data_IF_654764880151
#
_entry.id   IF_654764880151
#
_cell.length_a   1.000
_cell.length_b   1.000
_cell.length_c   1.000
_cell.angle_alpha   90.00
_cell.angle_beta   90.00
_cell.angle_gamma   90.00
#
_symmetry.space_group_name_H-M   'P 1'
#
loop_
_entity.id
_entity.type
_entity.pdbx_description
1 polymer ?
#
# COMPACT_ATOMS: atom_id res chain seq x y z
N UNK A 1 -33.40 -25.75 -14.59
CA UNK A 1 -33.31 -23.98 -14.68
C UNK A 1 -32.34 -23.55 -15.31
N UNK A 2 -33.01 -22.19 -16.36
CA UNK A 2 -31.90 -21.70 -16.95
C UNK A 2 -30.70 -21.20 -16.52
N UNK A 3 -29.44 -21.26 -16.95
CA UNK A 3 -28.17 -21.31 -16.32
C UNK A 3 -28.54 -18.96 -16.35
N UNK A 4 -28.39 -18.99 -15.44
CA UNK A 4 -28.46 -17.05 -15.56
C UNK A 4 -26.68 -17.23 -15.84
N UNK A 5 -26.83 -16.69 -17.17
CA UNK A 5 -25.52 -15.75 -17.93
C UNK A 5 -25.29 -14.83 -17.05
N UNK A 6 -23.97 -14.78 -15.91
CA UNK A 6 -23.78 -13.61 -15.48
C UNK A 6 -23.22 -12.81 -16.69
N UNK A 7 -23.17 -11.10 -16.45
CA UNK A 7 -22.37 -10.28 -17.47
C UNK A 7 -20.64 -10.71 -17.16
N UNK A 8 -19.72 -10.65 -18.47
CA UNK A 8 -18.10 -10.47 -17.91
C UNK A 8 -17.51 -9.88 -16.29
N UNK A 9 -17.94 -9.02 -16.60
CA UNK A 9 -17.47 -8.14 -15.77
C UNK A 9 -17.92 -7.88 -14.69
N UNK A 10 -19.10 -8.70 -14.13
CA UNK A 10 -19.84 -9.19 -12.83
C UNK A 10 -19.00 -10.47 -12.39
N UNK A 11 -18.43 -11.32 -13.42
CA UNK A 11 -18.40 -12.56 -12.99
C UNK A 11 -16.52 -12.65 -12.94
N UNK A 12 -15.65 -11.80 -13.34
CA UNK A 12 -14.66 -10.52 -13.22
C UNK A 12 -14.26 -10.31 -11.81
N UNK A 13 -15.01 -9.08 -11.73
CA UNK A 13 -15.51 -9.10 -10.18
C UNK A 13 -15.59 -9.84 -8.52
N UNK A 14 -16.74 -10.87 -8.90
CA UNK A 14 -16.75 -12.25 -8.26
C UNK A 14 -15.21 -12.70 -8.12
N UNK A 15 -14.47 -13.38 -9.29
CA UNK A 15 -13.63 -13.82 -9.05
C UNK A 15 -12.32 -12.91 -8.08
N UNK A 16 -12.12 -11.68 -8.57
CA UNK A 16 -11.45 -10.91 -7.26
C UNK A 16 -11.73 -10.50 -6.04
N UNK A 17 -12.81 -11.12 -5.89
CA UNK A 17 -13.82 -10.40 -4.04
C UNK A 17 -13.47 -11.97 -3.77
N UNK A 18 -13.21 -12.85 -4.11
CA UNK A 18 -13.26 -14.75 -3.87
C UNK A 18 -11.42 -14.63 -3.55
N UNK A 19 -11.03 -14.24 -4.62
CA UNK A 19 -9.41 -14.26 -4.83
C UNK A 19 -8.66 -13.54 -3.16
N UNK A 20 -9.84 -12.15 -3.18
CA UNK A 20 -9.03 -10.99 -1.86
C UNK A 20 -9.50 -12.00 -0.51
N UNK A 21 -10.55 -12.53 -0.51
CA UNK A 21 -10.96 -13.26 0.66
C UNK A 21 -9.81 -14.09 0.95
N UNK A 22 -9.98 -15.00 -0.28
CA UNK A 22 -8.79 -16.40 -0.11
C UNK A 22 -6.67 -16.04 0.44
N UNK A 23 -6.67 -14.62 0.07
CA UNK A 23 -5.37 -14.29 0.27
C UNK A 23 -5.08 -13.55 2.01
N UNK A 24 -6.29 -13.15 2.05
CA UNK A 24 -6.73 -12.70 3.37
C UNK A 24 -6.65 -14.10 4.29
N UNK A 25 -7.55 -14.70 4.01
CA UNK A 25 -7.23 -15.95 5.15
C UNK A 25 -6.44 -16.96 4.93
N UNK A 26 -5.83 -16.92 4.15
CA UNK A 26 -3.96 -18.07 3.88
C UNK A 26 -2.80 -17.31 3.66
N UNK A 27 -2.78 -16.07 3.57
CA UNK A 27 -1.51 -15.49 2.90
C UNK A 27 -1.26 -15.74 1.27
N UNK A 28 -0.65 -14.71 0.50
CA UNK A 28 -0.92 -15.33 -0.84
C UNK A 28 0.21 -15.90 -1.40
N UNK A 29 1.18 -16.27 -0.38
CA UNK A 29 2.48 -17.52 -0.58
C UNK A 29 1.60 -19.11 -0.99
N UNK A 30 0.72 -19.20 0.22
CA UNK A 30 0.39 -20.55 0.43
C UNK A 30 -1.36 -20.24 -0.29
N UNK A 31 -1.10 -19.71 -0.96
CA UNK A 31 -2.74 -19.57 -1.98
C UNK A 31 -1.86 -20.05 -3.50
N UNK A 32 -2.51 -21.35 -3.78
CA UNK A 32 -2.31 -21.90 -5.22
C UNK A 32 -3.00 -21.20 -6.54
N UNK A 33 -2.92 -21.34 -7.48
CA UNK A 33 -3.81 -20.88 -8.84
C UNK A 33 -4.93 -22.01 -8.77
N UNK A 34 -4.48 -23.58 -8.34
CA UNK A 34 -5.72 -24.32 -8.79
C UNK A 34 -6.65 -23.92 -7.37
N UNK A 35 -5.93 -23.44 -6.05
CA UNK A 35 -7.19 -23.13 -5.28
C UNK A 35 -8.20 -21.85 -5.69
N UNK A 36 -7.34 -20.92 -6.02
CA UNK A 36 -8.20 -20.08 -6.50
C UNK A 36 -9.03 -20.20 -7.80
N UNK A 37 -9.16 -21.50 -8.60
CA UNK A 37 -9.95 -21.55 -9.40
C UNK A 37 -11.07 -22.05 -8.74
N UNK A 38 -10.83 -23.57 -8.08
CA UNK A 38 -11.85 -24.01 -6.92
C UNK A 38 -12.71 -23.40 -6.46
N UNK A 39 -12.09 -22.23 -5.65
CA UNK A 39 -12.65 -21.14 -4.83
C UNK A 39 -13.76 -20.48 -6.01
N UNK A 40 -13.22 -20.07 -6.91
CA UNK A 40 -14.17 -19.52 -7.53
C UNK A 40 -15.34 -19.71 -8.07
N UNK A 41 -15.38 -21.09 -8.50
CA UNK A 41 -16.21 -22.19 -9.04
C UNK A 41 -16.38 -21.86 -10.21
N UNK A 42 -15.40 -21.91 -11.16
CA UNK A 42 -15.52 -21.81 -12.73
C UNK A 42 -14.25 -22.49 -13.22
N UNK A 43 -14.73 -22.47 -14.40
CA UNK A 43 -13.35 -23.53 -15.57
C UNK A 43 -11.99 -23.22 -15.52
N UNK A 44 -11.24 -23.69 -15.85
CA UNK A 44 -9.98 -23.45 -15.68
C UNK A 44 -9.76 -22.64 -17.17
N UNK A 45 -10.18 -22.69 -18.01
CA UNK A 45 -10.08 -22.13 -19.06
C UNK A 45 -11.16 -20.93 -19.11
N UNK A 46 -11.99 -20.50 -18.35
CA UNK A 46 -12.53 -19.26 -18.24
C UNK A 46 -11.46 -18.45 -17.25
N UNK A 47 -11.47 -19.26 -16.27
CA UNK A 47 -10.07 -18.48 -15.11
C UNK A 47 -8.89 -17.71 -16.37
N UNK A 48 -7.89 -18.52 -16.75
CA UNK A 48 -6.90 -18.46 -17.42
C UNK A 48 -7.72 -17.00 -18.47
N UNK A 49 -8.52 -17.06 -18.77
CA UNK A 49 -8.53 -16.00 -19.92
C UNK A 49 -9.04 -14.61 -19.19
N UNK A 50 -9.14 -14.43 -17.83
CA UNK A 50 -9.47 -13.44 -17.45
C UNK A 50 -8.12 -12.95 -16.58
N UNK A 51 -7.28 -13.93 -16.21
CA UNK A 51 -6.17 -14.10 -14.94
C UNK A 51 -4.70 -15.25 -15.39
N UNK A 52 -4.20 -14.88 -16.12
CA UNK A 52 -3.08 -15.72 -16.79
C UNK A 52 -2.36 -15.82 -15.94
N UNK A 53 -2.07 -15.81 -14.54
CA UNK A 53 -0.98 -16.29 -13.51
C UNK A 53 -1.86 -15.30 -12.35
N UNK A 54 -1.18 -16.28 -11.05
CA UNK A 54 -1.77 -15.81 -9.44
C UNK A 54 -1.17 -14.21 -9.66
N UNK A 55 0.36 -13.79 -10.27
CA UNK A 55 0.71 -12.36 -10.16
C UNK A 55 -0.55 -11.18 -11.06
N UNK A 56 -0.76 -11.45 -12.04
CA UNK A 56 -1.71 -10.90 -12.92
C UNK A 56 -2.96 -10.77 -12.60
N UNK A 57 -3.81 -11.75 -11.43
CA UNK A 57 -4.48 -11.55 -10.56
C UNK A 57 -4.35 -10.77 -9.39
N UNK A 58 -3.43 -10.67 -8.33
CA UNK A 58 -3.35 -9.87 -7.35
C UNK A 58 -2.53 -8.09 -7.66
N UNK A 59 -1.95 -8.31 -9.18
CA UNK A 59 -1.94 -6.87 -9.75
C UNK A 59 -2.77 -6.34 -10.14
N UNK A 60 -4.02 -6.97 -10.37
CA UNK A 60 -5.38 -6.37 -10.65
C UNK A 60 -6.09 -6.01 -9.50
N UNK A 61 -5.65 -6.98 -8.49
CA UNK A 61 -6.53 -6.51 -7.16
C UNK A 61 -5.83 -5.13 -6.41
N UNK A 62 -4.31 -5.44 -6.25
CA UNK A 62 -3.89 -4.49 -5.93
C UNK A 62 -4.27 -2.22 -6.86
N UNK A 63 -4.11 -3.04 -8.19
CA UNK A 63 -5.18 -1.95 -9.13
C UNK A 63 -6.67 -1.18 -8.91
N UNK A 64 -7.55 -2.31 -8.17
CA UNK A 64 -8.56 -2.03 -7.94
C UNK A 64 -8.38 -1.08 -6.43
N UNK A 65 -7.63 -1.82 -5.51
CA UNK A 65 -7.42 -1.21 -3.78
C UNK A 65 -6.49 0.23 -4.20
N UNK A 66 -6.26 0.20 -5.21
CA UNK A 66 -4.50 1.84 -5.17
C UNK A 66 -5.83 2.98 -6.11
N UNK A 67 -6.97 2.57 -6.69
CA UNK A 67 -7.60 3.17 -7.33
C UNK A 67 -8.91 3.95 -6.54
N UNK A 68 -9.57 3.28 -5.50
CA UNK A 68 -10.42 2.96 -4.66
C UNK A 68 -9.72 3.76 -3.15
N UNK A 69 -8.70 3.66 -3.14
CA UNK A 69 -7.77 4.71 -2.56
C UNK A 69 -7.39 5.99 -3.10
N UNK A 70 -7.05 5.92 -4.06
CA UNK A 70 -6.83 7.57 -4.75
C UNK A 70 -8.41 8.10 -4.68
N UNK A 71 -9.50 7.48 -4.78
CA UNK A 71 -11.01 8.34 -5.16
C UNK A 71 -10.78 8.72 -3.65
N UNK A 72 -11.19 8.21 -2.13
CA UNK A 72 -11.36 8.33 -1.09
C UNK A 72 -10.23 9.76 -0.86
N UNK A 73 -9.00 9.36 -1.36
CA UNK A 73 -8.09 10.90 -0.88
C UNK A 73 -8.44 11.91 -1.72
N UNK A 74 -8.84 11.65 -3.40
CA UNK A 74 -9.41 12.87 -4.07
C UNK A 74 -10.76 14.03 -3.31
N UNK A 75 -11.07 13.12 -2.73
CA UNK A 75 -12.49 13.21 -1.79
C UNK A 75 -12.26 14.14 -0.37
N UNK A 76 -11.15 13.57 -0.37
CA UNK A 76 -10.84 14.18 1.27
C UNK A 76 -10.04 15.48 1.18
N UNK A 77 -9.26 15.38 0.09
CA UNK A 77 -8.52 16.52 -0.58
C UNK A 77 -9.29 17.60 -0.69
N UNK A 78 -10.56 17.69 -1.93
CA UNK A 78 -11.32 18.50 -2.36
C UNK A 78 -12.49 18.81 -1.08
N UNK A 79 -12.51 18.33 0.21
CA UNK A 79 -13.13 18.81 1.22
C UNK A 79 -12.32 19.59 2.11
N UNK A 80 -11.46 19.65 1.94
CA UNK A 80 -9.76 20.66 2.39
C UNK A 80 -10.08 21.50 2.16
N UNK A 81 -10.51 22.64 2.70
CA UNK A 81 -11.01 24.51 2.79
C UNK A 81 -9.49 24.79 2.86
N UNK A 82 -8.63 24.65 3.08
CA UNK A 82 -7.07 25.59 3.74
C UNK A 82 -6.19 25.50 1.97
N UNK A 83 -5.52 26.48 1.89
CA UNK A 83 -4.54 26.14 1.29
C UNK A 83 -4.09 25.15 0.28
N UNK A 84 -2.91 25.23 -0.45
CA UNK A 84 -2.42 24.40 -1.45
C UNK A 84 -1.68 23.19 -0.14
N UNK A 85 -1.06 23.73 0.94
CA UNK A 85 -0.59 22.89 2.31
C UNK A 85 -1.16 21.96 2.91
N UNK A 86 -2.16 22.87 2.94
CA UNK A 86 -3.18 21.90 4.20
C UNK A 86 -3.96 20.72 3.05
N UNK A 87 -4.10 20.96 1.78
CA UNK A 87 -4.31 20.09 0.90
C UNK A 87 -3.66 18.92 1.00
N UNK A 88 -2.26 18.92 0.89
CA UNK A 88 -0.84 17.94 0.72
C UNK A 88 -0.62 17.43 1.54
N UNK A 89 -0.92 18.03 2.86
CA UNK A 89 -0.79 17.51 4.36
C UNK A 89 -1.96 16.48 4.13
N UNK A 90 -3.06 16.81 4.00
CA UNK A 90 -4.81 15.85 4.12
C UNK A 90 -4.10 14.90 3.18
N UNK A 91 -3.77 15.10 1.44
CA UNK A 91 -3.31 14.36 1.05
C UNK A 91 -2.05 12.91 1.44
N UNK A 92 -1.14 13.25 1.91
CA UNK A 92 -0.09 12.67 2.80
C UNK A 92 -0.87 11.82 3.76
N UNK A 93 -1.60 12.15 4.55
CA UNK A 93 -2.34 11.64 5.56
C UNK A 93 -3.30 10.86 5.68
N UNK A 94 -4.07 11.19 4.52
CA UNK A 94 -5.58 10.02 3.79
C UNK A 94 -4.78 8.94 3.62
N UNK A 95 -3.99 9.03 2.88
CA UNK A 95 -3.26 7.64 2.61
C UNK A 95 -3.15 6.25 3.70
N UNK A 96 -2.45 7.32 4.62
CA UNK A 96 -2.60 6.68 6.27
C UNK A 96 -3.57 5.98 6.69
N UNK A 97 -4.74 7.32 6.74
CA UNK A 97 -6.07 7.22 7.43
C UNK A 97 -6.91 5.88 6.65
N UNK A 98 -7.05 5.80 5.38
CA UNK A 98 -7.80 4.97 4.28
C UNK A 98 -7.19 3.29 4.82
N UNK A 99 -5.80 3.06 5.10
CA UNK A 99 -4.67 1.68 5.23
C UNK A 99 -5.67 1.37 6.85
N UNK A 100 -6.00 2.68 7.75
CA UNK A 100 -5.72 2.04 9.06
C UNK A 100 -7.26 1.81 9.43
N UNK A 101 -8.53 2.39 8.54
CA UNK A 101 -9.50 2.52 8.97
C UNK A 101 -10.34 1.31 8.09
N UNK A 102 -10.26 0.92 6.89
CA UNK A 102 -10.71 -0.27 5.89
C UNK A 102 -9.33 -1.71 6.19
N UNK A 103 -8.03 -2.03 6.81
CA UNK A 103 -7.47 -2.35 7.10
C UNK A 103 -7.82 -3.69 8.03
N UNK A 104 -8.10 -4.74 7.80
CA UNK A 104 -8.62 -5.80 8.57
C UNK A 104 -6.72 -6.23 9.69
N UNK A 105 -6.29 -6.57 10.38
CA UNK A 105 -5.34 -7.73 11.07
C UNK A 105 -4.68 -8.27 9.75
N UNK A 106 -5.50 -9.36 9.42
CA UNK A 106 -5.73 -10.30 8.54
C UNK A 106 -5.07 -9.96 6.74
N UNK A 107 -5.52 -8.74 6.86
CA UNK A 107 -5.62 -8.02 5.50
C UNK A 107 -3.93 -7.22 5.58
N UNK A 108 -3.75 -7.05 6.49
CA UNK A 108 -1.81 -6.54 6.92
C UNK A 108 -1.26 -7.39 6.91
N UNK A 109 -1.79 -8.81 7.46
CA UNK A 109 -0.59 -10.03 7.93
C UNK A 109 -0.42 -10.32 5.83
N UNK A 110 -2.04 -10.63 5.04
CA UNK A 110 -1.42 -10.49 3.62
C UNK A 110 -1.02 -9.21 2.75
N UNK A 111 -1.12 -8.57 3.01
CA UNK A 111 0.20 -7.33 2.81
C UNK A 111 1.64 -7.37 2.88
N UNK A 112 1.54 -7.97 4.70
CA UNK A 112 3.29 -8.52 4.77
C UNK A 112 3.86 -9.29 4.23
N UNK A 113 3.05 -10.71 3.39
CA UNK A 113 3.66 -12.12 2.83
C UNK A 113 4.41 -11.00 1.54
N UNK A 114 3.76 -9.87 1.08
CA UNK A 114 4.06 -9.03 -0.51
C UNK A 114 5.43 -7.90 -0.21
N UNK A 115 5.85 -8.06 1.02
CA UNK A 115 7.71 -7.47 1.35
C UNK A 115 8.16 -8.60 1.61
N UNK A 116 7.85 -9.66 1.01
CA UNK A 116 9.25 -10.34 1.55
C UNK A 116 10.08 -10.54 0.06
N UNK A 117 11.33 -10.70 0.33
CA UNK A 117 12.56 -10.67 -0.82
C UNK A 117 11.83 -11.53 -1.82
N UNK A 118 11.40 -12.35 -1.97
CA UNK A 118 10.78 -13.45 -2.79
C UNK A 118 10.01 -13.22 -3.66
N UNK A 119 8.74 -12.11 -2.99
CA UNK A 119 7.93 -11.19 -3.70
C UNK A 119 8.04 -9.93 -4.20
N UNK A 120 9.35 -9.60 -4.15
CA UNK A 120 10.19 -7.82 -3.95
C UNK A 120 9.84 -7.49 -5.70
N UNK A 121 9.96 -8.32 -6.64
CA UNK A 121 9.51 -8.20 -8.05
C UNK A 121 7.79 -7.71 -8.18
N UNK A 122 6.91 -8.26 -7.61
CA UNK A 122 5.75 -8.09 -7.35
C UNK A 122 5.38 -6.86 -6.83
N UNK A 123 5.78 -6.79 -5.73
CA UNK A 123 5.49 -5.86 -4.97
C UNK A 123 6.14 -4.88 -5.56
N UNK A 124 7.14 -4.36 -6.10
CA UNK A 124 7.44 -3.25 -6.86
C UNK A 124 6.80 -2.89 -7.99
N UNK A 125 6.30 -4.22 -8.73
CA UNK A 125 4.91 -3.77 -9.62
C UNK A 125 3.80 -2.75 -9.45
N UNK A 126 3.56 -3.51 -8.18
CA UNK A 126 2.10 -3.03 -7.43
C UNK A 126 2.85 -1.57 -6.85
N UNK A 127 4.19 -1.02 -6.44
CA UNK A 127 4.60 0.13 -5.88
C UNK A 127 4.60 1.32 -7.27
N UNK A 128 5.06 0.69 -8.30
CA UNK A 128 5.15 1.91 -9.66
C UNK A 128 3.71 2.09 -9.95
N UNK A 129 2.88 1.10 -10.26
CA UNK A 129 1.19 1.28 -10.61
C UNK A 129 1.14 2.43 -9.64
N UNK A 130 0.83 2.17 -8.21
CA UNK A 130 0.30 2.81 -7.34
C UNK A 130 0.91 4.52 -7.48
N UNK A 131 1.98 4.37 -7.84
CA UNK A 131 2.81 5.89 -7.53
C UNK A 131 2.37 6.63 -9.41
N UNK A 132 2.26 5.78 -10.14
CA UNK A 132 1.60 6.34 -11.41
C UNK A 132 0.08 6.89 -11.49
N UNK A 133 -0.67 6.20 -10.45
CA UNK A 133 -1.95 6.80 -10.18
C UNK A 133 -2.22 7.71 -9.50
N UNK A 134 -1.20 8.18 -8.44
CA UNK A 134 -1.41 8.95 -7.41
C UNK A 134 -0.78 10.35 -7.71
N UNK A 135 0.43 10.23 -9.10
CA UNK A 135 1.38 11.30 -9.61
C UNK A 135 0.77 12.47 -9.81
N UNK A 136 -0.56 12.63 -10.95
CA UNK A 136 -1.13 13.61 -11.10
C UNK A 136 -1.55 14.30 -10.25
N UNK A 137 -2.15 13.55 -9.56
CA UNK A 137 -2.93 14.25 -8.17
C UNK A 137 -1.78 15.46 -7.32
N UNK A 138 -0.74 14.34 -6.91
CA UNK A 138 0.36 15.20 -6.11
C UNK A 138 1.11 16.48 -7.18
N UNK A 139 1.28 16.06 -8.38
CA UNK A 139 1.96 17.11 -9.17
C UNK A 139 0.74 18.67 -8.98
N UNK A 140 -0.45 17.88 -9.10
CA UNK A 140 -1.69 19.25 -9.22
C UNK A 140 -1.29 19.77 -7.97
N UNK A 141 -1.47 19.43 -6.84
CA UNK A 141 -1.31 20.61 -5.75
C UNK A 141 0.07 20.85 -5.42
N UNK A 142 1.37 20.00 -5.80
CA UNK A 142 2.42 20.98 -5.97
C UNK A 142 2.05 22.29 -6.79
N UNK A 143 1.80 22.54 -7.74
CA UNK A 143 1.86 23.46 -9.06
C UNK A 143 0.59 24.57 -8.67
N UNK A 144 -0.96 24.29 -7.77
CA UNK A 144 -1.51 24.58 -6.76
C UNK A 144 -0.95 25.18 -6.31
N UNK A 145 0.24 25.15 -5.37
CA UNK A 145 0.67 25.61 -4.33
C UNK A 145 1.75 26.75 -4.89
N UNK A 146 2.33 26.54 -5.68
CA UNK A 146 3.31 27.57 -6.23
C UNK A 146 2.33 28.68 -7.09
N UNK A 147 1.06 28.49 -7.65
CA UNK A 147 0.22 29.51 -7.82
C UNK A 147 -0.24 30.19 -6.84
N UNK A 148 -0.53 29.60 -5.66
CA UNK A 148 -0.96 30.09 -4.72
C UNK A 148 -0.01 31.24 -3.61
N UNK A 149 1.52 30.87 -3.73
CA UNK A 149 2.61 31.36 -3.35
C UNK A 149 2.74 31.01 -2.38
N UNK A 150 2.29 29.81 -1.85
CA UNK A 150 2.35 29.09 -0.02
C UNK A 150 3.09 27.77 -0.35
N UNK A 151 4.39 27.61 -1.98
CA UNK A 151 5.18 26.21 -2.27
C UNK A 151 5.67 26.99 -2.96
N UNK A 152 7.58 27.36 -2.45
CA UNK A 152 8.61 27.68 -3.44
C UNK A 152 9.34 26.23 -4.25
N UNK A 153 9.31 25.75 -5.37
CA UNK A 153 9.95 24.72 -5.99
C UNK A 153 10.06 24.80 -7.80
N UNK A 154 11.18 24.04 -7.96
CA UNK A 154 11.73 24.58 -9.32
C UNK A 154 10.76 23.85 -10.57
N UNK A 155 10.24 22.83 -10.12
CA UNK A 155 9.71 21.76 -11.06
C UNK A 155 8.31 21.05 -10.39
N UNK A 156 7.41 20.89 -10.70
CA UNK A 156 6.16 20.53 -9.60
C UNK A 156 5.90 18.44 -9.93
N UNK A 157 6.30 17.95 -10.92
CA UNK A 157 6.44 17.09 -11.61
C UNK A 157 7.53 16.36 -11.19
N UNK A 158 8.58 16.85 -11.18
CA UNK A 158 9.76 16.28 -10.43
C UNK A 158 9.70 15.88 -9.08
N UNK A 159 9.27 17.28 -8.45
CA UNK A 159 9.39 17.01 -6.81
C UNK A 159 8.43 16.02 -6.96
N UNK A 160 7.46 15.38 -7.40
CA UNK A 160 6.33 14.41 -6.99
C UNK A 160 7.08 13.27 -6.88
N UNK A 161 7.79 13.37 -8.05
CA UNK A 161 8.61 11.91 -8.09
C UNK A 161 9.35 11.93 -6.91
N UNK A 162 10.44 13.20 -6.48
CA UNK A 162 11.07 12.78 -5.63
C UNK A 162 10.40 12.20 -4.39
N UNK A 163 9.20 12.82 -3.70
CA UNK A 163 8.43 12.75 -2.70
C UNK A 163 7.57 11.40 -3.00
N UNK A 164 7.52 10.81 -4.16
CA UNK A 164 7.21 9.38 -4.04
C UNK A 164 8.39 8.60 -3.84
N UNK A 165 9.57 8.65 -4.47
CA UNK A 165 10.79 8.34 -4.40
C UNK A 165 11.41 7.67 -2.96
N UNK A 166 11.22 8.97 -1.99
CA UNK A 166 11.55 9.20 -0.22
C UNK A 166 10.22 7.83 0.37
N UNK A 167 9.14 7.79 -0.24
CA UNK A 167 8.11 7.11 0.48
C UNK A 167 8.08 5.59 0.41
N UNK A 168 9.06 5.10 -1.00
CA UNK A 168 8.75 4.05 -1.24
C UNK A 168 10.50 3.08 -0.34
N UNK A 169 11.13 3.73 0.17
CA UNK A 169 12.01 3.26 1.08
C UNK A 169 11.36 2.84 2.51
N UNK A 170 10.33 3.28 3.06
CA UNK A 170 9.96 3.36 4.09
C UNK A 170 9.72 1.50 4.40
N UNK A 171 9.44 0.92 3.08
CA UNK A 171 9.28 -0.06 3.53
C UNK A 171 9.78 -1.24 3.64
N UNK A 172 11.14 -1.42 3.66
CA UNK A 172 12.75 -1.86 4.52
C UNK A 172 12.51 -2.12 5.67
N UNK A 173 11.47 -0.73 6.39
CA UNK A 173 11.97 -0.36 7.85
C UNK A 173 10.16 -1.56 8.54
N UNK A 174 9.55 -1.22 7.76
CA UNK A 174 8.25 -2.20 8.28
C UNK A 174 8.92 -3.91 8.64
N UNK A 175 9.55 -3.98 7.28
CA UNK A 175 10.38 -5.61 7.66
C UNK A 175 10.81 -5.93 8.92
N UNK A 176 11.62 -5.00 9.10
CA UNK A 176 12.70 -5.22 10.11
C UNK A 176 11.51 -5.20 11.23
N UNK A 177 10.81 -4.09 11.60
CA UNK A 177 9.67 -4.47 12.49
C UNK A 177 9.28 -6.09 12.87
N UNK A 178 8.64 -6.78 11.82
CA UNK A 178 7.75 -7.28 11.51
C UNK A 178 8.95 -8.92 11.98
N UNK A 179 9.92 -8.88 11.43
CA UNK A 179 11.12 -9.81 11.53
C UNK A 179 12.15 -9.81 13.01
N UNK A 180 11.78 -8.81 13.75
CA UNK A 180 12.22 -8.55 15.30
C UNK A 180 11.85 -9.60 15.75
N UNK A 181 12.91 -10.33 16.94
CA UNK A 181 12.76 -11.50 17.76
C UNK A 181 11.72 -11.54 18.62
N UNK A 182 12.65 -10.20 19.33
CA UNK A 182 12.15 -9.67 20.95
C UNK A 182 11.66 -8.02 21.20
N UNK A 183 11.02 -8.07 22.25
CA UNK A 183 10.05 -6.55 21.97
C UNK A 183 11.29 -5.42 22.23
N UNK A 184 12.50 -5.53 22.48
CA UNK A 184 13.64 -4.31 22.40
C UNK A 184 13.99 -4.21 20.99
N UNK A 185 14.08 -5.16 20.34
CA UNK A 185 14.82 -4.98 18.95
C UNK A 185 13.23 -4.50 17.77
N UNK A 186 12.00 -4.68 18.43
CA UNK A 186 10.75 -4.43 17.90
C UNK A 186 10.36 -2.41 17.46
N UNK A 187 10.82 -2.55 19.36
CA UNK A 187 10.73 -1.32 19.79
C UNK A 187 11.98 0.11 18.91
N UNK A 188 13.34 -1.00 19.09
CA UNK A 188 14.25 -0.15 18.35
C UNK A 188 13.69 0.05 16.49
N UNK A 189 13.97 -0.53 16.43
CA UNK A 189 12.43 -0.94 14.77
C UNK A 189 11.84 0.37 14.59
N UNK A 190 11.31 0.63 15.67
CA UNK A 190 9.82 1.30 15.22
C UNK A 190 10.39 3.04 15.39
N UNK A 191 11.69 3.38 16.16
CA UNK A 191 11.98 4.28 16.96
C UNK A 191 12.57 4.85 15.40
N UNK A 192 13.65 3.92 14.48
CA UNK A 192 14.19 4.13 13.24
C UNK A 192 13.20 4.46 12.23
N UNK A 193 12.03 3.79 12.30
CA UNK A 193 10.92 3.85 11.33
C UNK A 193 10.30 5.52 11.85
N UNK A 194 10.14 5.79 13.07
CA UNK A 194 9.28 7.20 13.65
C UNK A 194 10.54 8.49 12.59
N UNK A 195 11.54 7.98 12.86
CA UNK A 195 12.87 8.96 12.60
C UNK A 195 12.48 9.17 10.82
N UNK A 196 12.55 8.16 10.06
CA UNK A 196 12.53 8.12 8.79
C UNK A 196 11.51 9.11 8.38
N UNK A 197 10.18 8.76 9.01
CA UNK A 197 9.13 9.70 8.67
C UNK A 197 9.02 10.71 9.22
N UNK A 198 10.22 11.78 9.95
CA UNK A 198 10.27 13.07 10.10
C UNK A 198 11.33 13.18 8.99
N UNK A 199 11.99 12.22 8.97
CA UNK A 199 13.37 13.17 8.07
C UNK A 199 12.59 13.39 6.82
N UNK A 200 11.79 12.22 6.32
CA UNK A 200 10.65 12.42 5.40
C UNK A 200 10.21 13.99 4.92
N UNK A 201 9.78 13.86 5.93
CA UNK A 201 8.83 15.66 6.32
C UNK A 201 10.06 16.34 5.99
N UNK A 202 10.93 16.35 6.78
CA UNK A 202 11.61 17.52 6.52
C UNK A 202 12.22 18.13 5.23
N UNK A 203 12.83 16.30 4.64
CA UNK A 203 13.50 16.81 3.15
C UNK A 203 12.26 17.32 2.47
N UNK A 204 11.04 17.03 2.39
CA UNK A 204 9.73 17.22 1.33
C UNK A 204 9.57 19.54 1.56
N UNK A 205 9.45 19.38 3.59
CA UNK A 205 9.58 20.94 3.59
C UNK A 205 10.88 22.01 2.73
N UNK A 206 12.15 21.13 2.40
CA UNK A 206 13.09 21.68 2.19
C UNK A 206 12.96 21.73 0.38
N UNK A 207 12.74 20.94 0.02
CA UNK A 207 12.37 20.85 -1.54
C UNK A 207 11.08 21.65 -2.11
N UNK A 208 10.51 21.94 -1.00
CA UNK A 208 9.00 22.68 -1.13
C UNK A 208 9.19 24.00 -0.57
N UNK A 209 10.45 24.27 -0.38
CA UNK A 209 10.86 25.80 0.61
C UNK A 209 9.93 26.27 1.35
N UNK A 210 9.62 25.08 2.47
CA UNK A 210 8.49 25.61 3.45
C UNK A 210 9.63 25.07 5.02
N UNK A 211 9.04 25.93 5.99
CA UNK A 211 9.48 26.08 6.87
C UNK A 211 9.85 24.44 8.13
N UNK A 212 10.80 23.82 8.73
CA UNK A 212 10.71 22.58 8.54
C UNK A 212 9.85 22.42 9.82
N UNK A 213 8.86 20.98 9.83
CA UNK A 213 7.97 20.77 9.69
C UNK A 213 6.49 21.10 9.43
N UNK A 214 6.10 21.51 8.90
CA UNK A 214 5.21 22.29 7.79
C UNK A 214 4.67 20.83 7.63
N UNK A 215 5.28 19.44 7.04
CA UNK A 215 4.64 18.63 6.46
C UNK A 215 4.76 17.68 7.53
N UNK A 216 3.64 16.95 7.78
CA UNK A 216 3.45 15.94 8.40
C UNK A 216 3.08 14.59 7.84
N UNK A 217 3.97 13.54 7.94
CA UNK A 217 3.88 12.98 6.75
C UNK A 217 3.30 11.41 8.49
N UNK A 218 3.99 11.03 9.24
CA UNK A 218 3.23 10.63 10.14
C UNK A 218 3.97 10.89 11.30
N UNK A 219 2.54 11.16 12.65
CA UNK A 219 3.41 11.03 13.94
C UNK A 219 3.59 10.07 14.39
N UNK A 220 4.57 10.18 15.82
CA UNK A 220 4.79 8.82 16.71
C UNK A 220 3.30 7.79 16.77
N UNK A 221 2.08 8.66 17.31
CA UNK A 221 1.05 7.90 17.88
C UNK A 221 0.69 6.89 16.61
N UNK A 222 0.68 7.62 15.43
CA UNK A 222 0.11 7.17 13.85
C UNK A 222 1.23 5.94 13.54
N UNK A 223 2.51 5.85 13.79
CA UNK A 223 3.49 5.09 13.65
C UNK A 223 3.07 3.76 14.72
N UNK A 224 2.75 4.56 16.36
CA UNK A 224 2.37 3.20 17.05
C UNK A 224 1.51 2.37 16.13
N UNK A 225 0.52 2.84 16.25
CA UNK A 225 -1.09 2.36 15.90
C UNK A 225 -0.51 1.43 14.48
N UNK A 226 0.04 1.64 13.74
CA UNK A 226 0.79 0.79 12.23
C UNK A 226 1.11 -0.43 13.03
N UNK A 227 2.28 -0.45 13.82
CA UNK A 227 2.94 -1.01 14.51
C UNK A 227 2.35 -2.14 15.11
N UNK A 228 1.12 -1.53 16.05
CA UNK A 228 0.44 -2.58 16.80
C UNK A 228 -0.30 -3.75 15.87
N UNK A 229 -0.84 -2.73 14.69
CA UNK A 229 -1.25 -3.90 13.86
C UNK A 229 -0.65 -4.54 12.96
N UNK A 230 0.66 -4.78 12.96
CA UNK A 230 1.56 -5.58 12.18
C UNK A 230 1.35 -6.70 12.71
N UNK A 231 1.44 -7.90 12.19
CA UNK A 231 1.83 -9.03 13.18
C UNK A 231 3.54 -9.52 13.91
N UNK A 232 3.19 -10.11 14.57
CA UNK A 232 4.64 -10.33 15.35
C UNK A 232 5.02 -11.32 14.86
N UNK A 233 5.91 -11.61 14.74
CA UNK A 233 7.07 -13.05 14.70
C UNK A 233 6.24 -13.73 13.13
N UNK A 234 5.91 -12.93 12.00
CA UNK A 234 5.75 -13.59 10.55
C UNK A 234 6.50 -14.66 10.31
N UNK A 235 7.06 -15.81 11.04
CA UNK A 235 7.76 -17.17 10.65
C UNK A 235 6.65 -17.55 9.22
N UNK A 236 6.70 -17.22 8.03
CA UNK A 236 6.92 -17.68 6.73
C UNK A 236 6.25 -19.24 7.04
N UNK A 237 5.02 -20.07 7.10
CA UNK A 237 4.60 -21.48 6.90
C UNK A 237 5.97 -22.37 6.40
N UNK A 238 7.27 -22.20 6.29
CA UNK A 238 8.72 -23.21 6.00
C UNK A 238 9.20 -23.71 6.50
N UNK A 239 9.31 -24.50 7.95
CA UNK A 239 9.82 -25.11 8.80
C UNK A 239 9.23 -26.09 9.11
N UNK A 240 8.14 -27.10 8.08
CA UNK A 240 7.63 -28.37 8.58
C UNK A 240 8.46 -29.02 8.06
N UNK A 241 9.97 -29.34 9.22
CA UNK A 241 10.38 -30.94 9.10
C UNK A 241 10.89 -31.57 8.10
N UNK A 242 12.22 -31.38 8.33
CA UNK A 242 13.31 -32.54 8.12
C UNK A 242 13.88 -32.27 9.59
N UNK A 243 13.13 -33.79 10.17
CA UNK A 243 13.72 -34.61 11.46
C UNK A 243 13.76 -35.96 11.19
N UNK A 244 15.50 -35.97 11.15
CA UNK A 244 15.99 -37.73 10.63
C UNK A 244 15.12 -38.56 10.97
N UNK A 245 16.15 -39.63 9.94
CA UNK A 245 16.53 -40.45 10.72
C UNK A 245 18.29 -40.48 9.87
#
# INVERSE_FOLDING_TARGET
MPRVVKHPDIRRAEILDRATALFVARGYDNVSLNDLIADAGVSKGAFYHWFPSKDALITTLAERSARDQLAAIEQATARCHGNALDRLNTLLQAGFDVKMQTGTPEQLAAMVSLLRPENAHLYGRIIAMSEDLTRPLLTRLIADGVAEGVLDTFDAEGVADMIQGLAARINSNVVQIIDATDEPGREHATEVLTDRFKLHGLAVDRVLGLPDGSITVLNREQVDMMVAALPRNYKGSNSSGIVGI
#
